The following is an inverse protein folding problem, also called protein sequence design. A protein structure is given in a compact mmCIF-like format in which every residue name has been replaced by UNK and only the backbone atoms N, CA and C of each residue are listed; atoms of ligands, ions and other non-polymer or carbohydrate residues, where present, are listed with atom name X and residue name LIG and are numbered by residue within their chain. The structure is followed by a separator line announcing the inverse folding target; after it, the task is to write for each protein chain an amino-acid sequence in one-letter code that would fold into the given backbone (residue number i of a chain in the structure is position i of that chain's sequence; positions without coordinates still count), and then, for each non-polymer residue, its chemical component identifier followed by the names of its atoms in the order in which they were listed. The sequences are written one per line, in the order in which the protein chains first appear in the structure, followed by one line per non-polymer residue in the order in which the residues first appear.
data_IF_594501096803
#
_entry.id   IF_594501096803
#
_cell.length_a   1.000
_cell.length_b   1.000
_cell.length_c   1.000
_cell.angle_alpha   90.00
_cell.angle_beta   90.00
_cell.angle_gamma   90.00
#
_symmetry.space_group_name_H-M   'P 1'
#
loop_
_entity.id
_entity.type
_entity.pdbx_description
1 polymer ?
#
# COMPACT_ATOMS: atom_id res chain seq x y z
N UNK A 1 -17.30 23.76 -6.44
CA UNK A 1 -17.42 22.56 -5.42
C UNK A 1 -18.80 22.37 -4.70
N UNK A 2 -19.09 21.46 -4.03
CA UNK A 2 -20.60 21.70 -3.42
C UNK A 2 -20.52 21.37 -1.88
N UNK A 3 -20.35 22.60 -1.17
CA UNK A 3 -20.66 22.11 0.33
C UNK A 3 -22.07 21.56 0.44
N UNK A 4 -22.00 20.63 0.79
CA UNK A 4 -23.64 19.69 1.74
C UNK A 4 -23.83 20.48 2.75
N UNK A 5 -25.39 21.34 2.31
CA UNK A 5 -26.23 22.22 3.30
C UNK A 5 -27.02 20.95 4.05
N UNK A 6 -26.77 20.26 5.00
CA UNK A 6 -28.15 19.58 5.77
C UNK A 6 -29.39 20.70 6.63
N UNK A 7 -30.40 20.67 6.64
CA UNK A 7 -31.12 21.69 6.50
C UNK A 7 -31.85 20.37 7.71
N UNK A 8 -31.81 20.98 9.21
CA UNK A 8 -32.87 20.65 10.00
C UNK A 8 -34.12 20.91 9.64
N UNK A 9 -35.28 20.01 10.00
CA UNK A 9 -36.35 20.41 10.19
C UNK A 9 -37.06 21.47 11.45
N UNK A 10 -36.06 21.53 12.31
CA UNK A 10 -36.92 22.54 13.23
C UNK A 10 -35.83 23.30 13.41
N UNK A 11 -35.26 23.88 12.84
CA UNK A 11 -33.44 24.82 12.91
C UNK A 11 -32.24 24.80 12.81
N UNK A 12 -31.68 25.17 12.37
CA UNK A 12 -30.12 24.70 11.99
C UNK A 12 -29.63 24.42 10.76
N UNK A 13 -28.42 25.19 10.53
CA UNK A 13 -27.71 24.25 9.35
C UNK A 13 -26.60 23.59 9.60
N UNK A 14 -26.21 22.53 9.36
CA UNK A 14 -24.76 22.11 9.19
C UNK A 14 -24.48 21.96 7.61
N UNK A 15 -23.30 22.65 7.64
CA UNK A 15 -22.25 22.63 6.03
C UNK A 15 -21.24 21.78 6.88
N UNK A 16 -21.35 20.77 5.77
CA UNK A 16 -20.37 19.88 5.41
C UNK A 16 -19.11 20.61 4.05
N UNK A 17 -17.69 20.34 5.12
CA UNK A 17 -17.00 20.70 4.46
C UNK A 17 -15.41 19.39 3.87
N UNK A 18 -15.28 18.82 2.82
CA UNK A 18 -14.52 17.66 2.74
C UNK A 18 -13.10 18.85 3.02
N UNK A 19 -12.27 18.65 4.04
CA UNK A 19 -11.09 19.27 4.06
C UNK A 19 -9.93 18.63 3.09
N UNK A 20 -9.77 19.32 2.17
CA UNK A 20 -8.24 19.14 1.09
C UNK A 20 -6.75 19.68 2.42
N UNK A 21 -6.10 18.81 1.49
CA UNK A 21 -4.64 19.32 1.93
C UNK A 21 -4.58 20.86 1.78
N UNK A 22 -4.79 21.33 0.75
CA UNK A 22 -4.34 23.07 0.40
C UNK A 22 -5.30 23.99 1.47
N UNK A 23 -6.33 23.09 2.20
CA UNK A 23 -7.22 24.34 2.80
C UNK A 23 -7.43 23.41 4.46
N UNK A 24 -6.42 23.01 4.71
CA UNK A 24 -6.54 22.01 6.40
C UNK A 24 -6.13 22.90 7.32
N UNK A 25 -5.78 24.36 6.66
CA UNK A 25 -5.56 25.17 8.11
C UNK A 25 -6.73 26.30 7.91
N UNK A 26 -7.50 26.41 6.46
CA UNK A 26 -8.16 27.84 6.37
C UNK A 26 -10.14 27.61 6.97
N UNK A 27 -10.18 26.76 7.64
CA UNK A 27 -11.48 26.73 8.30
C UNK A 27 -11.53 26.79 9.40
N UNK A 28 -12.96 27.56 10.03
CA UNK A 28 -13.58 27.17 10.91
C UNK A 28 -14.68 26.38 11.23
N UNK A 29 -14.74 25.44 12.08
CA UNK A 29 -15.68 24.47 12.56
C UNK A 29 -15.88 24.19 14.24
N UNK A 30 -17.06 24.03 14.09
CA UNK A 30 -17.56 23.33 15.62
C UNK A 30 -17.26 22.14 15.87
N UNK A 31 -17.11 21.02 14.82
CA UNK A 31 -16.57 19.44 14.96
C UNK A 31 -15.83 19.43 13.53
N UNK A 32 -14.56 18.40 13.78
CA UNK A 32 -13.72 17.59 12.85
C UNK A 32 -14.07 16.22 13.24
N UNK A 33 -13.93 15.58 11.45
CA UNK A 33 -13.96 13.86 11.94
C UNK A 33 -12.90 13.26 10.84
N UNK A 34 -12.21 12.94 11.26
CA UNK A 34 -11.39 11.76 10.62
C UNK A 34 -11.67 10.25 10.74
N UNK A 35 -11.81 10.38 8.97
CA UNK A 35 -12.08 8.92 8.45
C UNK A 35 -10.90 7.76 8.00
N UNK A 36 -10.81 6.79 8.36
CA UNK A 36 -10.27 5.58 8.13
C UNK A 36 -8.38 6.31 8.52
N UNK A 37 -8.47 6.98 10.31
CA UNK A 37 -7.33 7.79 9.94
C UNK A 37 -5.92 6.87 10.78
N UNK A 38 -6.16 5.38 10.47
CA UNK A 38 -5.36 4.77 10.73
C UNK A 38 -4.52 4.41 9.23
N UNK A 39 -4.83 4.92 8.48
CA UNK A 39 -4.36 5.12 6.87
C UNK A 39 -3.28 6.20 6.68
N UNK A 40 -2.97 7.15 7.61
CA UNK A 40 -1.99 8.26 7.46
C UNK A 40 -0.97 7.44 7.63
N UNK A 41 0.10 7.27 6.93
CA UNK A 41 1.15 6.71 6.57
C UNK A 41 2.38 7.53 6.51
N UNK A 42 2.56 8.79 6.01
CA UNK A 42 3.51 9.92 6.27
C UNK A 42 3.67 10.85 6.77
N UNK A 43 4.41 11.58 6.97
CA UNK A 43 4.71 12.50 7.76
C UNK A 43 3.85 13.53 7.52
N UNK A 44 4.17 13.65 5.98
CA UNK A 44 3.26 14.98 5.32
C UNK A 44 1.91 14.65 5.84
N UNK A 45 1.15 13.98 5.74
CA UNK A 45 -0.15 12.89 5.95
C UNK A 45 -0.28 13.64 7.23
N UNK A 46 0.67 12.98 8.48
CA UNK A 46 0.59 13.75 9.64
C UNK A 46 0.31 15.13 10.34
N UNK A 47 1.64 15.91 9.56
CA UNK A 47 1.40 17.25 9.44
C UNK A 47 0.17 17.91 9.18
N UNK A 48 -0.42 17.35 8.32
CA UNK A 48 -1.61 17.93 7.61
C UNK A 48 -2.86 17.54 8.14
N UNK A 49 -2.38 16.61 9.07
CA UNK A 49 -3.93 15.96 10.39
C UNK A 49 -3.55 17.38 11.47
N UNK A 50 -2.27 17.40 11.90
CA UNK A 50 -2.07 18.38 12.90
C UNK A 50 -2.41 19.92 12.69
N UNK A 51 -2.36 20.05 11.64
CA UNK A 51 -2.59 21.54 10.82
C UNK A 51 -4.12 21.27 10.65
N UNK A 52 -4.75 20.36 10.52
CA UNK A 52 -6.48 20.11 10.11
C UNK A 52 -6.99 20.55 11.75
N UNK A 53 -6.59 19.89 12.82
CA UNK A 53 -7.14 20.03 13.92
C UNK A 53 -7.37 21.71 14.63
N UNK A 54 -6.94 22.53 14.09
CA UNK A 54 -6.37 23.75 14.53
C UNK A 54 -8.12 24.28 13.66
N UNK A 55 -8.48 23.97 12.57
CA UNK A 55 -10.33 24.35 12.60
C UNK A 55 -11.20 24.45 13.41
N UNK A 56 -10.83 24.16 14.22
CA UNK A 56 -11.37 24.04 15.83
C UNK A 56 -11.26 25.31 16.52
N UNK A 57 -10.18 25.85 16.19
CA UNK A 57 -10.12 27.61 17.35
C UNK A 57 -10.84 27.83 16.99
N UNK A 58 -11.87 28.38 18.88
CA UNK A 58 -12.33 29.07 18.98
C UNK A 58 -13.75 28.92 18.95
N UNK A 59 -14.33 28.22 18.55
CA UNK A 59 -15.90 27.28 18.87
C UNK A 59 -15.88 26.58 20.52
N UNK A 60 -16.66 26.80 21.07
CA UNK A 60 -17.26 26.34 22.48
C UNK A 60 -17.79 24.85 22.30
N UNK A 61 -17.62 24.39 20.99
CA UNK A 61 -17.95 22.80 20.99
C UNK A 61 -16.81 22.02 20.59
N UNK A 62 -16.19 22.28 19.84
CA UNK A 62 -14.76 21.38 19.82
C UNK A 62 -14.72 20.24 19.21
N UNK A 63 -15.61 19.40 19.14
CA UNK A 63 -15.67 18.19 19.16
C UNK A 63 -14.63 17.37 17.79
N UNK A 64 -14.36 16.48 18.38
CA UNK A 64 -13.36 15.55 17.28
C UNK A 64 -13.99 13.69 17.32
N UNK A 65 -14.12 14.06 15.99
CA UNK A 65 -14.47 12.34 15.82
C UNK A 65 -13.25 11.22 14.88
N UNK A 66 -13.07 10.17 15.75
CA UNK A 66 -11.99 9.57 15.25
C UNK A 66 -12.50 8.45 15.08
N UNK A 67 -12.64 7.87 13.45
CA UNK A 67 -12.94 6.71 12.92
C UNK A 67 -12.54 5.90 11.66
N UNK A 68 -11.77 4.51 12.36
CA UNK A 68 -10.54 4.14 11.98
C UNK A 68 -10.64 2.02 12.22
N UNK A 69 -10.13 1.68 10.98
CA UNK A 69 -9.81 0.13 11.71
C UNK A 69 -8.43 0.55 12.51
N UNK A 70 -8.34 -0.23 13.69
CA UNK A 70 -7.42 -0.39 14.26
C UNK A 70 -6.17 -0.66 13.84
N UNK A 71 -5.16 -0.08 13.58
CA UNK A 71 -3.21 -0.27 13.04
C UNK A 71 -2.98 -0.16 14.65
N UNK A 72 -1.62 -0.70 14.93
CA UNK A 72 -0.63 -0.81 15.68
C UNK A 72 0.24 0.31 15.29
N UNK A 73 0.93 1.20 16.34
CA UNK A 73 2.15 2.40 16.01
C UNK A 73 1.40 3.30 15.05
N UNK A 74 0.02 3.53 15.00
CA UNK A 74 -0.96 5.05 14.13
C UNK A 74 -1.08 5.73 14.87
N UNK A 75 -1.12 7.12 14.31
CA UNK A 75 -1.66 8.27 14.87
C UNK A 75 -3.44 7.88 15.65
N UNK A 76 -4.13 6.98 15.40
CA UNK A 76 -5.74 6.83 15.81
C UNK A 76 -5.05 5.99 16.73
N UNK A 77 -3.94 5.15 16.77
CA UNK A 77 -3.67 4.32 18.68
C UNK A 77 -3.48 5.30 19.49
N UNK A 78 -2.52 6.42 19.26
CA UNK A 78 -2.40 7.69 20.19
C UNK A 78 -3.14 8.38 20.53
N UNK A 79 -4.05 8.17 19.90
CA UNK A 79 -5.56 9.36 20.01
C UNK A 79 -6.24 8.23 20.68
N UNK A 80 -6.74 6.91 20.74
CA UNK A 80 -7.17 6.43 21.50
C UNK A 80 -6.59 5.82 22.67
N UNK A 81 -5.71 6.16 22.63
CA UNK A 81 -4.82 5.68 24.16
C UNK A 81 -5.25 7.47 25.22
N UNK A 82 -5.20 8.73 24.15
CA UNK A 82 -5.70 9.98 24.93
C UNK A 82 -7.43 10.02 25.50
N UNK A 83 -7.95 9.26 24.21
CA UNK A 83 -9.09 9.16 24.74
C UNK A 83 -9.22 8.06 26.02
N UNK A 84 -8.62 7.37 26.02
CA UNK A 84 -8.76 6.00 27.50
C UNK A 84 -8.03 6.87 28.53
N UNK A 85 -7.49 7.82 28.82
CA UNK A 85 -6.89 8.46 29.27
C UNK A 85 -8.26 9.66 30.16
N UNK A 86 -8.98 10.11 29.02
CA UNK A 86 -9.91 10.93 29.16
C UNK A 86 -11.30 10.65 29.90
N UNK A 87 -11.03 9.24 29.23
CA UNK A 87 -12.32 8.40 30.38
C UNK A 87 -12.36 8.14 31.90
N UNK A 88 -10.88 7.59 31.86
CA UNK A 88 -9.94 7.30 33.18
C UNK A 88 -10.12 8.51 34.10
N UNK A 89 -10.00 9.67 33.62
CA UNK A 89 -9.78 10.82 34.56
C UNK A 89 -11.44 11.27 34.01
N UNK A 90 -12.19 11.58 33.53
CA UNK A 90 -13.60 12.20 33.36
C UNK A 90 -14.60 11.70 33.99
N UNK A 91 -14.68 10.26 33.72
CA UNK A 91 -15.63 8.67 34.23
C UNK A 91 -16.62 8.92 33.20
N UNK A 92 -16.53 9.46 32.06
CA UNK A 92 -17.04 9.33 30.85
C UNK A 92 -16.70 8.45 29.66
N UNK A 93 -17.34 7.97 29.07
CA UNK A 93 -17.04 6.81 27.95
C UNK A 93 -16.72 7.93 26.22
N UNK A 94 -15.56 8.11 25.81
CA UNK A 94 -14.90 8.81 24.63
C UNK A 94 -14.98 7.57 23.87
N UNK A 95 -14.52 6.44 23.73
CA UNK A 95 -13.81 5.39 23.44
C UNK A 95 -15.21 3.93 22.45
N UNK A 96 -15.24 4.13 21.38
CA UNK A 96 -16.70 3.06 21.18
C UNK A 96 -15.77 1.83 20.22
N UNK A 97 -15.62 0.65 20.27
CA UNK A 97 -15.12 -0.33 19.89
C UNK A 97 -16.64 -1.10 19.36
N UNK A 98 -16.64 -1.27 18.18
CA UNK A 98 -17.15 -2.61 17.17
C UNK A 98 -16.72 -3.44 16.61
N UNK A 99 -16.57 -4.31 17.12
CA UNK A 99 -16.45 -5.75 16.09
C UNK A 99 -17.51 -6.23 15.73
N UNK A 100 -17.19 -6.77 14.52
CA UNK A 100 -18.25 -7.40 13.29
C UNK A 100 -19.24 -8.09 14.09
N UNK A 101 -19.28 -8.78 14.53
CA UNK A 101 -20.69 -9.97 15.65
C UNK A 101 -21.47 -8.62 16.12
N UNK A 102 -21.24 -7.57 16.52
CA UNK A 102 -21.41 -6.69 17.28
C UNK A 102 -22.85 -5.83 16.32
N UNK A 103 -22.39 -5.89 15.20
CA UNK A 103 -23.05 -5.23 13.39
C UNK A 103 -24.20 -6.44 13.18
N UNK A 104 -25.46 -6.04 13.86
CA UNK A 104 -26.58 -6.77 13.24
C UNK A 104 -26.90 -7.14 12.30
N UNK A 105 -26.42 -6.44 11.00
CA UNK A 105 -27.01 -6.95 9.23
C UNK A 105 -25.08 -8.04 9.28
N UNK A 106 -24.27 -7.63 9.80
CA UNK A 106 -23.08 -8.33 9.69
C UNK A 106 -23.16 -10.09 10.44
N UNK A 107 -23.37 -9.59 12.09
CA UNK A 107 -23.47 -11.14 12.66
C UNK A 107 -24.38 -12.13 11.93
N UNK A 108 -25.08 -12.10 11.07
CA UNK A 108 -25.85 -13.05 9.77
C UNK A 108 -25.02 -13.86 9.12
N UNK A 109 -23.45 -13.33 8.97
CA UNK A 109 -22.78 -14.35 7.71
C UNK A 109 -21.43 -14.73 8.85
N UNK A 110 -21.70 -15.27 10.02
CA UNK A 110 -21.11 -15.81 10.85
C UNK A 110 -19.89 -16.86 10.48
N UNK A 111 -20.22 -17.43 9.11
CA UNK A 111 -19.65 -18.81 8.54
C UNK A 111 -18.17 -18.16 7.85
N UNK A 112 -18.74 -16.98 7.37
CA UNK A 112 -17.72 -16.18 6.52
C UNK A 112 -16.70 -15.91 7.15
N UNK A 113 -17.12 -14.98 8.43
CA UNK A 113 -16.01 -14.77 9.45
C UNK A 113 -15.21 -15.80 9.83
N UNK A 114 -16.09 -16.78 10.34
CA UNK A 114 -14.94 -18.02 10.79
C UNK A 114 -14.07 -18.56 9.78
N UNK A 115 -14.30 -18.76 8.76
CA UNK A 115 -13.66 -18.94 7.68
C UNK A 115 -12.66 -18.03 7.25
N UNK A 116 -12.72 -16.70 7.15
CA UNK A 116 -11.34 -15.40 7.27
C UNK A 116 -10.55 -15.86 8.62
N UNK A 117 -11.12 -16.44 9.98
CA UNK A 117 -10.35 -16.29 10.93
C UNK A 117 -9.14 -17.71 10.57
N UNK A 118 -9.89 -18.85 9.77
CA UNK A 118 -8.51 -19.41 9.83
C UNK A 118 -7.93 -19.29 8.09
N UNK A 119 -8.28 -18.43 7.13
CA UNK A 119 -7.68 -18.18 5.97
C UNK A 119 -6.53 -16.91 6.10
N UNK A 120 -7.34 -16.14 6.92
CA UNK A 120 -6.37 -14.76 6.92
C UNK A 120 -5.18 -15.20 8.11
N UNK A 121 -4.05 -14.23 7.84
CA UNK A 121 -3.06 -13.95 9.12
C UNK A 121 -4.07 -13.42 10.11
N UNK A 122 -3.64 -14.09 11.50
CA UNK A 122 -4.48 -13.81 12.92
C UNK A 122 -4.51 -12.41 13.23
N UNK A 123 -3.46 -11.67 12.77
CA UNK A 123 -2.80 -10.25 13.70
C UNK A 123 -4.06 -9.30 12.46
N UNK A 124 -4.47 -9.84 11.48
CA UNK A 124 -5.54 -9.20 10.75
C UNK A 124 -6.89 -9.52 10.85
N UNK A 125 -6.63 -10.53 11.12
CA UNK A 125 -8.41 -10.89 11.67
C UNK A 125 -8.69 -9.95 12.73
N UNK A 126 -7.18 -9.91 13.75
CA UNK A 126 -7.66 -9.24 15.05
C UNK A 126 -8.00 -7.78 15.07
N UNK A 127 -7.34 -7.23 13.64
CA UNK A 127 -7.44 -5.52 13.45
C UNK A 127 -9.04 -5.44 12.75
N UNK A 128 -8.88 -6.24 11.52
CA UNK A 128 -10.37 -5.65 10.65
C UNK A 128 -11.55 -6.34 11.19
N UNK A 129 -11.36 -7.47 11.67
CA UNK A 129 -13.01 -8.21 12.17
C UNK A 129 -13.24 -7.55 14.05
N UNK A 130 -11.89 -7.95 14.62
CA UNK A 130 -12.15 -7.87 16.62
C UNK A 130 -12.04 -6.55 16.73
N UNK A 131 -11.39 -5.59 15.97
CA UNK A 131 -11.48 -4.18 15.83
C UNK A 131 -10.22 -4.01 17.33
N UNK A 132 -8.83 -5.05 16.85
CA UNK A 132 -7.61 -4.67 17.73
C UNK A 132 -6.53 -4.19 17.88
N UNK A 133 -5.91 -3.27 18.16
CA UNK A 133 -4.64 -2.51 17.53
C UNK A 133 -3.57 -3.92 18.19
N UNK A 134 -3.05 -4.43 17.00
CA UNK A 134 -2.51 -5.76 16.83
C UNK A 134 -1.66 -5.34 16.13
N UNK A 135 -0.09 -5.74 16.21
CA UNK A 135 0.93 -5.68 14.96
C UNK A 135 1.32 -6.97 14.20
N UNK A 136 1.32 -6.36 12.75
CA UNK A 136 1.37 -7.79 11.74
C UNK A 136 2.52 -8.89 12.50
N UNK A 137 2.66 -9.99 12.36
CA UNK A 137 3.27 -10.63 12.60
C UNK A 137 3.70 -12.47 11.65
N UNK A 138 4.69 -13.00 12.00
CA UNK A 138 4.79 -14.18 10.95
C UNK A 138 5.40 -13.72 9.64
N UNK A 139 4.95 -14.91 8.82
CA UNK A 139 4.97 -14.58 7.34
C UNK A 139 4.07 -14.07 6.87
N UNK A 140 4.85 -12.84 5.73
CA UNK A 140 4.00 -12.17 5.28
C UNK A 140 3.06 -12.37 4.23
N UNK A 141 3.86 -13.36 3.41
CA UNK A 141 2.76 -13.41 2.49
C UNK A 141 2.21 -15.35 2.47
N UNK A 142 1.01 -15.54 3.07
CA UNK A 142 0.56 -16.65 3.47
C UNK A 142 -0.03 -17.25 2.45
N UNK A 143 -0.86 -16.78 1.42
CA UNK A 143 -1.28 -17.02 0.30
C UNK A 143 -0.50 -17.04 -1.36
N UNK A 144 0.47 -18.33 -1.10
CA UNK A 144 1.33 -18.17 -2.61
C UNK A 144 1.35 -19.50 -2.87
N UNK A 145 1.18 -19.78 -4.48
CA UNK A 145 1.05 -20.90 -4.88
C UNK A 145 2.82 -21.19 -5.96
N UNK A 146 3.51 -22.41 -5.71
CA UNK A 146 4.16 -22.63 -6.13
C UNK A 146 4.24 -23.62 -7.39
N UNK A 147 4.80 -23.63 -8.82
CA UNK A 147 5.06 -24.36 -9.54
C UNK A 147 4.57 -23.61 -11.13
N UNK A 148 4.26 -24.98 -11.78
CA UNK A 148 3.61 -24.49 -13.01
C UNK A 148 2.14 -23.91 -13.30
N UNK A 149 1.98 -22.83 -14.13
CA UNK A 149 0.58 -22.05 -13.87
C UNK A 149 -0.48 -22.96 -14.59
N UNK A 150 -1.66 -23.26 -13.76
CA UNK A 150 -2.83 -23.84 -14.94
C UNK A 150 -3.09 -23.02 -16.06
N UNK A 151 -3.61 -23.54 -17.13
CA UNK A 151 -4.14 -23.35 -18.23
C UNK A 151 -5.18 -22.04 -17.86
N UNK A 152 -5.88 -21.82 -17.22
CA UNK A 152 -7.14 -20.94 -16.60
C UNK A 152 -6.36 -19.58 -16.19
N UNK A 153 -4.99 -19.63 -15.92
CA UNK A 153 -4.37 -18.33 -15.23
C UNK A 153 -3.61 -17.88 -16.39
N UNK A 154 -3.05 -18.78 -17.42
CA UNK A 154 -2.34 -18.36 -18.40
C UNK A 154 -3.22 -17.71 -19.23
N UNK A 155 -4.35 -18.05 -19.68
CA UNK A 155 -5.34 -17.73 -20.56
C UNK A 155 -5.71 -15.90 -19.61
N UNK A 156 -6.44 -16.48 -18.22
CA UNK A 156 -6.95 -15.19 -17.79
C UNK A 156 -5.93 -13.71 -18.23
N UNK A 157 -4.90 -13.82 -17.79
CA UNK A 157 -3.54 -12.95 -17.84
C UNK A 157 -2.66 -12.73 -19.00
N UNK A 158 -3.11 -13.57 -20.50
CA UNK A 158 -2.84 -13.09 -21.55
C UNK A 158 -2.68 -11.85 -22.51
N UNK A 159 -3.91 -11.04 -21.85
CA UNK A 159 -3.75 -9.78 -22.38
C UNK A 159 -3.60 -8.94 -21.46
N UNK A 160 -3.50 -9.16 -20.08
CA UNK A 160 -2.63 -7.97 -19.32
C UNK A 160 -1.75 -7.69 -19.34
N UNK A 161 -1.18 -5.85 -18.98
CA UNK A 161 -0.05 -5.08 -18.83
C UNK A 161 0.98 -5.98 -18.45
N UNK A 162 2.27 -6.12 -18.60
CA UNK A 162 3.58 -6.61 -17.91
C UNK A 162 3.39 -5.53 -16.75
N UNK A 163 3.32 -5.53 -15.34
CA UNK A 163 3.86 -4.40 -14.54
C UNK A 163 5.03 -4.99 -13.88
N UNK A 164 5.68 -3.80 -14.28
CA UNK A 164 7.75 -4.34 -13.92
C UNK A 164 7.82 -3.54 -12.91
N UNK A 165 9.00 -3.58 -11.99
CA UNK A 165 9.60 -2.47 -10.91
C UNK A 165 10.88 -3.18 -10.99
N UNK A 166 12.10 -2.18 -10.49
CA UNK A 166 13.24 -2.02 -10.79
C UNK A 166 13.56 -1.55 -9.06
N UNK A 167 14.50 -2.17 -8.45
CA UNK A 167 15.54 -2.03 -7.59
C UNK A 167 16.59 -2.09 -8.02
N UNK A 168 17.35 -0.32 -7.45
CA UNK A 168 18.88 -0.03 -7.61
C UNK A 168 19.79 -0.28 -6.37
N UNK A 169 20.32 -1.66 -6.16
CA UNK A 169 21.10 -1.94 -5.37
C UNK A 169 22.85 -1.84 -6.09
N UNK A 170 23.66 -0.71 -5.59
CA UNK A 170 24.64 -0.25 -5.78
C UNK A 170 26.15 -1.57 -4.92
N UNK A 171 25.39 -2.02 -3.77
CA UNK A 171 26.73 -3.32 -3.20
C UNK A 171 26.32 -4.27 -3.76
N UNK A 172 24.90 -5.18 -3.95
CA UNK A 172 25.10 -6.53 -4.56
C UNK A 172 24.35 -5.99 -5.94
N UNK A 173 23.52 -6.39 -6.60
CA UNK A 173 22.93 -6.14 -7.96
C UNK A 173 21.94 -5.48 -7.75
N UNK A 174 21.53 -5.19 -9.02
CA UNK A 174 20.36 -4.59 -9.35
C UNK A 174 19.54 -5.50 -10.04
N UNK A 175 18.18 -5.35 -9.56
CA UNK A 175 17.27 -6.29 -10.29
C UNK A 175 16.02 -5.59 -10.73
N UNK A 176 15.33 -6.77 -11.47
CA UNK A 176 14.09 -6.26 -12.05
C UNK A 176 12.84 -7.31 -11.91
N UNK A 177 11.88 -7.21 -11.47
CA UNK A 177 10.86 -8.18 -11.22
C UNK A 177 10.13 -7.97 -12.44
N UNK A 178 8.63 -8.97 -12.69
CA UNK A 178 7.58 -8.37 -13.33
C UNK A 178 6.60 -8.86 -13.01
N UNK A 179 5.35 -8.41 -13.16
CA UNK A 179 4.50 -9.81 -12.86
C UNK A 179 3.33 -9.33 -13.93
N UNK A 180 1.82 -10.12 -14.34
CA UNK A 180 0.77 -9.51 -14.58
C UNK A 180 -0.30 -9.88 -13.21
N UNK A 181 -1.74 -9.60 -13.21
CA UNK A 181 -2.27 -9.51 -12.37
C UNK A 181 -3.90 -10.20 -12.97
N UNK A 182 -4.42 -10.73 -12.41
CA UNK A 182 -5.82 -10.86 -13.22
C UNK A 182 -6.72 -10.05 -13.44
N UNK A 183 -8.10 -9.59 -14.20
CA UNK A 183 -8.52 -8.64 -14.01
C UNK A 183 -9.43 -8.26 -12.71
N UNK A 184 -9.73 -9.59 -12.08
CA UNK A 184 -10.93 -9.84 -10.55
C UNK A 184 -9.55 -9.20 -9.58
N UNK A 185 -8.27 -9.06 -9.45
CA UNK A 185 -7.07 -8.53 -9.00
C UNK A 185 -6.95 -9.98 -7.63
N UNK A 186 -7.16 -11.18 -7.87
CA UNK A 186 -7.21 -12.43 -7.13
C UNK A 186 -6.16 -13.03 -7.31
N UNK A 187 -5.43 -12.76 -8.67
CA UNK A 187 -4.50 -13.49 -8.61
C UNK A 187 -2.94 -12.40 -9.38
N UNK A 188 -1.87 -12.79 -8.59
CA UNK A 188 -0.22 -12.04 -9.28
C UNK A 188 0.45 -13.24 -9.82
N UNK A 189 1.00 -13.28 -11.25
CA UNK A 189 2.09 -13.75 -11.40
C UNK A 189 2.94 -13.55 -11.86
N UNK A 190 4.01 -14.21 -11.25
CA UNK A 190 5.70 -13.62 -11.70
C UNK A 190 6.09 -14.47 -13.23
N UNK A 191 5.91 -13.42 -13.69
CA UNK A 191 6.49 -13.17 -15.39
C UNK A 191 8.05 -13.29 -15.76
N UNK A 192 8.31 -12.28 -14.77
CA UNK A 192 10.66 -12.22 -14.84
C UNK A 192 11.22 -12.03 -13.70
N UNK A 193 12.07 -12.36 -13.99
CA UNK A 193 13.32 -11.90 -12.41
C UNK A 193 14.11 -11.88 -13.39
N UNK A 194 14.95 -10.79 -13.25
CA UNK A 194 16.04 -10.29 -14.19
C UNK A 194 17.38 -9.86 -12.97
N UNK A 195 18.14 -10.36 -12.97
CA UNK A 195 19.14 -9.61 -12.47
C UNK A 195 20.23 -8.53 -13.62
N UNK A 196 19.88 -7.21 -13.35
CA UNK A 196 20.71 -6.23 -14.32
C UNK A 196 21.88 -5.96 -14.10
N UNK A 197 22.55 -6.83 -13.05
CA UNK A 197 24.16 -6.67 -12.83
C UNK A 197 24.29 -5.84 -11.96
N UNK A 198 26.14 -6.01 -11.55
CA UNK A 198 26.33 -5.29 -10.44
C UNK A 198 26.76 -3.70 -10.29
N UNK A 199 26.52 -2.91 -9.57
CA UNK A 199 25.45 -1.29 -9.23
C UNK A 199 27.00 -0.60 -8.38
N UNK A 200 28.28 -0.95 -8.45
CA UNK A 200 28.94 0.14 -7.96
C UNK A 200 29.45 0.76 -9.08
N UNK A 201 29.30 0.63 -10.51
CA UNK A 201 29.22 1.47 -11.21
C UNK A 201 27.76 3.00 -11.50
N UNK A 202 27.66 4.06 -11.27
CA UNK A 202 26.52 5.00 -11.64
C UNK A 202 26.37 4.76 -12.84
N UNK A 203 26.51 3.95 -13.72
CA UNK A 203 25.85 4.01 -15.42
C UNK A 203 26.45 2.36 -15.73
N UNK A 204 25.15 2.00 -15.87
CA UNK A 204 25.24 0.34 -16.62
C UNK A 204 25.43 0.41 -18.04
N UNK A 205 25.82 -0.47 -18.40
CA UNK A 205 26.35 -0.96 -19.77
C UNK A 205 24.63 -0.40 -21.00
N UNK A 206 25.32 -0.05 -21.84
CA UNK A 206 23.90 0.12 -22.99
C UNK A 206 23.08 -1.25 -23.01
N UNK A 207 23.65 -3.27 -23.03
CA UNK A 207 22.96 -3.66 -22.97
C UNK A 207 22.11 -3.97 -21.89
N UNK A 208 22.66 -3.36 -20.66
CA UNK A 208 21.31 -3.63 -19.36
C UNK A 208 20.30 -2.64 -19.83
N UNK A 209 20.38 -1.48 -19.98
CA UNK A 209 19.66 -0.01 -20.38
C UNK A 209 18.66 -0.60 -21.59
N UNK A 210 19.19 -1.37 -22.24
CA UNK A 210 18.29 -2.06 -23.61
C UNK A 210 17.71 -3.21 -23.50
N UNK A 211 17.81 -3.74 -22.40
CA UNK A 211 17.18 -4.85 -21.15
C UNK A 211 15.97 -4.14 -20.87
N UNK A 212 16.02 -3.21 -20.18
CA UNK A 212 14.95 -2.50 -19.21
C UNK A 212 14.22 -1.64 -19.95
N UNK A 213 14.23 -1.52 -21.17
CA UNK A 213 13.39 -0.72 -21.68
C UNK A 213 12.44 -1.49 -22.47
N UNK A 214 12.31 -2.54 -22.66
CA UNK A 214 11.43 -3.07 -23.29
C UNK A 214 10.20 -3.53 -22.14
N UNK A 215 10.39 -3.07 -20.77
CA UNK A 215 9.40 -3.56 -19.72
C UNK A 215 8.44 -1.75 -19.35
N UNK A 216 8.48 -1.23 -20.10
CA UNK A 216 7.79 -0.03 -19.74
C UNK A 216 7.34 0.28 -21.63
N UNK A 217 7.12 -0.42 -22.47
CA UNK A 217 6.50 -0.28 -23.37
C UNK A 217 5.71 -1.09 -23.71
N UNK A 218 4.57 -0.48 -25.17
CA UNK A 218 3.63 -1.17 -25.64
C UNK A 218 2.78 -1.70 -24.30
N UNK A 219 2.22 -0.57 -23.65
CA UNK A 219 1.30 -0.77 -22.82
C UNK A 219 1.91 -1.33 -21.17
N UNK A 220 2.80 -1.64 -21.31
CA UNK A 220 3.80 -1.92 -20.30
C UNK A 220 4.19 -1.10 -19.06
N UNK A 221 4.29 -1.51 -17.81
CA UNK A 221 4.20 -0.18 -17.25
C UNK A 221 5.35 -0.68 -15.90
N UNK A 222 6.57 -0.08 -15.88
CA UNK A 222 7.69 0.20 -15.00
C UNK A 222 7.58 1.38 -14.11
N UNK A 223 7.70 0.55 -13.02
CA UNK A 223 8.21 1.53 -11.63
C UNK A 223 9.80 1.81 -11.28
N UNK A 224 10.39 2.41 -11.46
CA UNK A 224 11.68 2.45 -10.80
C UNK A 224 12.19 3.13 -9.64
N UNK A 225 12.63 2.84 -8.82
CA UNK A 225 13.25 3.32 -7.40
C UNK A 225 13.75 4.84 -7.59
N UNK A 226 13.29 5.67 -7.01
CA UNK A 226 13.60 7.05 -7.14
C UNK A 226 14.97 7.31 -6.10
N UNK A 227 15.21 6.77 -4.99
CA UNK A 227 16.39 6.34 -4.29
C UNK A 227 17.81 5.53 -5.08
N UNK A 228 18.90 5.98 -5.17
CA UNK A 228 20.30 5.38 -6.00
C UNK A 228 19.44 5.63 -7.81
N UNK A 229 18.71 6.55 -8.12
CA UNK A 229 18.36 5.90 -9.68
C UNK A 229 19.86 6.26 -10.26
N UNK A 230 19.96 5.58 -11.27
CA UNK A 230 21.11 5.37 -12.59
C UNK A 230 21.16 6.71 -13.21
N UNK A 231 21.30 7.80 -12.50
CA UNK A 231 20.88 8.90 -13.66
C UNK A 231 21.32 9.21 -14.95
N UNK A 232 22.36 7.85 -15.58
CA UNK A 232 22.97 7.42 -16.65
C UNK A 232 22.08 6.79 -17.29
N UNK A 233 20.92 6.17 -17.02
CA UNK A 233 19.89 5.31 -17.55
C UNK A 233 19.17 7.05 -17.60
N UNK A 234 18.32 7.55 -16.81
CA UNK A 234 17.75 8.66 -17.62
C UNK A 234 18.18 9.35 -18.46
N UNK A 235 19.41 9.89 -18.45
CA UNK A 235 19.70 10.49 -19.26
C UNK A 235 19.87 9.60 -20.97
N UNK A 236 20.23 8.48 -20.80
CA UNK A 236 20.50 7.50 -21.87
C UNK A 236 19.04 7.19 -22.77
N UNK A 237 17.84 7.27 -21.65
CA UNK A 237 16.68 7.12 -22.08
C UNK A 237 15.98 8.56 -22.63
N UNK A 238 15.99 9.48 -22.30
CA UNK A 238 16.02 10.76 -22.95
C UNK A 238 16.39 11.14 -24.22
N UNK A 239 17.74 10.66 -24.05
CA UNK A 239 18.74 10.62 -25.54
C UNK A 239 17.53 9.51 -26.86
N UNK A 240 17.40 8.37 -26.32
CA UNK A 240 16.33 7.60 -27.55
C UNK A 240 15.13 8.18 -28.01
N UNK A 241 14.70 8.21 -26.65
CA UNK A 241 13.58 8.68 -26.40
C UNK A 241 13.37 9.70 -27.93
N UNK A 242 14.09 11.22 -27.83
CA UNK A 242 14.18 12.16 -28.35
C UNK A 242 14.78 11.68 -30.13
N UNK A 243 15.56 10.18 -30.10
CA UNK A 243 16.16 9.51 -31.51
C UNK A 243 14.73 9.31 -32.18
N UNK A 244 13.53 8.26 -31.50
CA UNK A 244 12.39 7.73 -31.75
C UNK A 244 11.13 7.88 -31.14
N UNK A 245 10.17 9.40 -31.48
CA UNK A 245 9.39 9.84 -31.06
C UNK A 245 8.11 8.92 -30.93
N UNK A 246 7.71 8.03 -31.82
CA UNK A 246 6.93 7.29 -32.13
C UNK A 246 7.40 5.80 -32.06
N UNK A 247 6.62 4.89 -31.40
CA UNK A 247 4.99 4.22 -31.71
C UNK A 247 4.49 3.34 -30.65
N UNK A 248 4.00 3.64 -29.60
CA UNK A 248 3.35 2.97 -29.05
C UNK A 248 3.25 3.75 -27.37
N UNK A 249 2.07 3.06 -26.39
CA UNK A 249 1.77 3.81 -24.80
C UNK A 249 3.26 3.23 -24.21
N UNK A 250 3.42 4.30 -23.25
CA UNK A 250 4.71 4.31 -22.56
C UNK A 250 4.31 4.44 -20.90
N UNK A 251 4.80 3.65 -19.89
CA UNK A 251 4.43 3.91 -18.80
C UNK A 251 5.72 3.69 -17.93
N UNK A 252 6.86 5.21 -17.83
CA UNK A 252 7.38 4.99 -16.67
C UNK A 252 7.04 5.87 -15.67
N UNK A 253 7.17 5.20 -14.54
CA UNK A 253 7.38 5.80 -13.23
C UNK A 253 8.13 5.97 -12.30
N UNK A 254 8.40 7.21 -11.37
CA UNK A 254 9.97 6.53 -9.93
C UNK A 254 9.31 6.77 -9.22
N UNK A 255 9.15 6.02 -8.52
CA UNK A 255 9.17 6.52 -6.83
C UNK A 255 9.79 6.26 -5.72
N UNK A 256 10.50 6.97 -4.72
CA UNK A 256 11.37 7.23 -3.38
C UNK A 256 10.56 6.35 -2.69
N UNK A 257 11.72 5.12 -2.71
CA UNK A 257 11.34 4.42 -1.47
C UNK A 257 12.05 5.24 -0.06
N UNK A 258 10.89 5.76 0.38
CA UNK A 258 11.65 6.88 1.81
C UNK A 258 12.49 5.68 2.71
N UNK A 259 13.35 5.94 3.65
CA UNK A 259 13.80 5.17 4.51
C UNK A 259 12.95 4.75 5.54
N UNK A 260 11.80 4.70 5.74
CA UNK A 260 11.21 4.12 6.68
C UNK A 260 10.08 3.14 6.17
N UNK A 261 10.28 2.41 4.62
CA UNK A 261 9.87 1.88 3.86
C UNK A 261 8.17 1.40 3.62
N UNK A 262 7.65 3.01 3.23
CA UNK A 262 6.14 2.97 3.42
C UNK A 262 5.02 2.36 2.24
N UNK A 263 5.83 2.29 1.11
CA UNK A 263 5.39 1.84 -0.51
C UNK A 263 5.98 0.28 -0.72
N UNK A 264 6.81 -0.29 0.15
CA UNK A 264 7.08 -1.51 0.09
C UNK A 264 5.82 -2.38 1.46
N UNK A 265 4.96 -1.56 2.38
CA UNK A 265 4.24 -2.08 3.71
C UNK A 265 3.24 -1.35 2.33
N UNK A 266 2.34 -0.68 1.87
CA UNK A 266 1.64 -0.44 1.30
C UNK A 266 1.37 -1.62 0.00
N UNK A 267 2.52 -1.69 -0.59
CA UNK A 267 2.35 -3.11 -1.69
C UNK A 267 1.63 -4.52 -1.19
N UNK A 268 2.58 -4.83 0.44
CA UNK A 268 2.51 -5.83 0.92
C UNK A 268 1.11 -6.09 1.32
N UNK A 269 0.17 -4.46 2.46
CA UNK A 269 -1.22 -4.95 2.72
C UNK A 269 -1.43 -5.18 1.58
N UNK A 270 -1.63 -4.35 0.68
CA UNK A 270 -2.60 -4.86 -0.41
C UNK A 270 -2.38 -6.11 -1.23
N UNK A 271 -1.60 -7.18 -1.31
CA UNK A 271 -1.79 -8.04 -1.50
C UNK A 271 -2.26 -9.07 -0.42
N UNK A 272 -1.81 -8.93 1.28
CA UNK A 272 -2.55 -9.73 2.07
C UNK A 272 -4.31 -9.32 2.68
N UNK A 273 -4.34 -7.79 2.39
CA UNK A 273 -5.52 -7.33 2.70
C UNK A 273 -6.54 -8.16 1.32
N UNK A 274 -6.17 -8.16 0.18
CA UNK A 274 -7.52 -8.23 -0.73
C UNK A 274 -7.27 -9.93 -0.97
N UNK A 275 -6.33 -10.64 0.06
CA UNK A 275 -6.18 -12.06 0.04
C UNK A 275 -5.78 -12.20 -1.65
N UNK A 276 -4.86 -11.93 -1.88
CA UNK A 276 -4.51 -11.95 -3.20
C UNK A 276 -3.59 -13.22 -3.63
N UNK A 277 -3.83 -13.85 -4.32
CA UNK A 277 -2.54 -15.10 -4.36
C UNK A 277 -1.47 -15.16 -5.65
N UNK A 278 0.07 -15.29 -4.93
CA UNK A 278 0.98 -14.91 -5.72
C UNK A 278 1.32 -15.90 -6.30
N UNK A 279 1.66 -16.65 -7.43
CA UNK A 279 2.25 -17.26 -8.50
C UNK A 279 3.04 -17.39 -8.80
N UNK A 280 3.99 -18.44 -8.03
CA UNK A 280 5.49 -18.44 -8.64
C UNK A 280 5.86 -19.75 -9.50
N UNK A 281 6.35 -19.37 -10.53
CA UNK A 281 7.06 -20.41 -11.00
C UNK A 281 8.39 -21.29 -10.45
N UNK A 282 8.82 -21.66 -9.72
CA UNK A 282 9.35 -22.29 -9.00
C UNK A 282 11.36 -22.78 -9.43
N UNK A 283 10.19 -23.45 -10.79
CA UNK A 283 12.06 -23.83 -11.41
C UNK A 283 12.50 -22.44 -12.45
N UNK A 284 11.74 -21.31 -13.24
CA UNK A 284 11.84 -20.06 -13.32
C UNK A 284 12.36 -19.02 -12.57
N UNK A 285 12.31 -19.17 -11.06
CA UNK A 285 12.21 -17.85 -10.24
C UNK A 285 12.64 -18.07 -9.35
N UNK A 286 13.55 -19.12 -9.08
CA UNK A 286 14.11 -19.66 -8.24
C UNK A 286 14.53 -18.65 -6.52
N UNK A 287 14.91 -17.47 -7.32
CA UNK A 287 15.64 -16.50 -6.56
C UNK A 287 14.19 -15.31 -5.73
N UNK A 288 13.55 -14.99 -6.31
CA UNK A 288 11.91 -14.92 -5.86
C UNK A 288 11.34 -15.64 -4.92
N UNK A 289 11.30 -17.15 -5.65
CA UNK A 289 10.75 -17.52 -4.66
C UNK A 289 11.23 -17.81 -3.32
N UNK A 290 12.65 -17.89 -3.32
CA UNK A 290 13.00 -18.08 -1.61
C UNK A 290 12.87 -16.86 -0.83
N UNK A 291 13.18 -14.93 -1.32
CA UNK A 291 12.65 -14.22 -0.94
C UNK A 291 11.21 -13.99 -0.61
N UNK A 292 10.29 -14.62 -1.20
CA UNK A 292 8.38 -14.64 -0.88
C UNK A 292 8.54 -16.01 0.29
N UNK A 293 9.29 -16.65 0.12
CA UNK A 293 9.19 -18.10 1.53
C UNK A 293 9.56 -17.06 2.79
N UNK A 294 10.67 -16.19 2.65
CA UNK A 294 11.69 -16.25 3.72
C UNK A 294 11.05 -14.39 4.29
N UNK A 295 10.34 -13.76 3.42
CA UNK A 295 9.71 -12.77 4.08
C UNK A 295 8.59 -13.06 5.03
N UNK A 296 9.14 -11.89 6.31
CA UNK A 296 8.80 -11.99 7.53
C UNK A 296 8.38 -10.78 8.23
N UNK A 297 7.40 -10.28 9.20
CA UNK A 297 7.35 -9.06 9.61
C UNK A 297 8.29 -9.23 10.98
N UNK A 298 9.15 -8.42 11.19
CA UNK A 298 10.25 -7.80 12.33
C UNK A 298 9.25 -8.14 13.78
N UNK A 299 9.96 -9.35 14.71
CA UNK A 299 9.57 -9.63 15.70
C UNK A 299 9.56 -8.63 16.43
N UNK A 300 10.60 -7.83 16.53
CA UNK A 300 11.34 -7.22 17.54
C UNK A 300 10.78 -5.51 17.03
N UNK A 301 10.15 -5.32 16.25
CA UNK A 301 9.56 -4.21 15.78
C UNK A 301 8.13 -3.55 16.62
N UNK A 302 8.26 -2.07 17.14
CA UNK A 302 7.40 -1.41 17.79
C UNK A 302 6.31 -0.95 16.96
N UNK A 303 6.86 -0.67 15.55
CA UNK A 303 5.69 -0.92 14.54
C UNK A 303 5.90 -1.37 13.57
N UNK A 304 4.72 -1.75 12.31
CA UNK A 304 4.82 -2.56 11.33
C UNK A 304 6.23 -2.18 10.26
N UNK A 305 6.81 -3.04 10.35
CA UNK A 305 8.03 -3.13 9.51
C UNK A 305 8.46 -4.47 8.86
N UNK A 306 8.99 -4.97 8.06
CA UNK A 306 9.63 -5.87 7.06
C UNK A 306 10.92 -6.35 7.87
N UNK A 307 10.68 -7.60 8.54
CA UNK A 307 12.26 -7.97 8.34
C UNK A 307 13.11 -7.99 7.36
N UNK A 308 14.83 -7.25 7.62
CA UNK A 308 15.29 -6.57 6.42
C UNK A 308 16.16 -8.04 6.10
N UNK A 309 16.39 -7.71 4.59
CA UNK A 309 17.32 -9.53 4.25
C UNK A 309 18.61 -8.26 4.46
N UNK A 310 19.91 -9.23 4.68
CA UNK A 310 21.04 -9.15 4.55
C UNK A 310 21.52 -7.77 3.31
N UNK A 311 22.48 -6.98 3.46
CA UNK A 311 22.50 -6.14 2.56
C UNK A 311 22.95 -6.61 1.40
N UNK A 312 24.03 -7.61 1.50
CA UNK A 312 24.24 -8.81 0.35
C UNK A 312 23.55 -9.73 -0.61
N UNK A 313 22.19 -9.62 0.22
CA UNK A 313 21.14 -10.69 -0.22
C UNK A 313 20.83 -10.26 -1.93
N UNK A 314 20.09 -11.06 -2.66
CA UNK A 314 19.60 -10.51 -3.55
C UNK A 314 18.53 -9.72 -3.64
N UNK A 315 18.42 -8.66 -4.14
CA UNK A 315 16.68 -7.39 -3.25
C UNK A 315 15.55 -7.92 -4.57
N UNK A 316 14.98 -8.56 -4.96
CA UNK A 316 14.64 -9.22 -6.09
C UNK A 316 13.11 -8.96 -5.85
N UNK A 317 12.58 -9.38 -4.80
CA UNK A 317 11.12 -8.96 -3.52
C UNK A 317 10.90 -7.65 -3.60
N UNK A 318 12.22 -6.75 -3.78
CA UNK A 318 12.00 -4.73 -3.71
C UNK A 318 11.71 -4.85 -4.69
N UNK A 319 12.38 -5.14 -6.09
CA UNK A 319 11.52 -5.20 -7.52
C UNK A 319 9.90 -5.44 -7.45
N UNK A 320 9.86 -6.72 -6.95
CA UNK A 320 8.34 -7.48 -7.14
C UNK A 320 7.33 -6.53 -5.99
N UNK A 321 7.78 -6.01 -5.07
CA UNK A 321 7.07 -4.58 -4.70
C UNK A 321 6.48 -3.67 -5.41
N UNK A 322 7.71 -3.06 -6.05
CA UNK A 322 7.94 -1.80 -7.06
C UNK A 322 6.88 -2.25 -8.09
N UNK A 323 6.57 -3.38 -8.83
CA UNK A 323 5.88 -3.71 -9.28
C UNK A 323 4.36 -3.83 -9.47
N UNK A 324 4.14 -4.07 -7.63
CA UNK A 324 2.47 -3.60 -7.27
C UNK A 324 2.73 -2.36 -6.42
N UNK A 325 3.56 -1.59 -6.85
CA UNK A 325 3.27 -0.21 -6.27
C UNK A 325 1.79 0.68 -6.97
N UNK A 326 1.24 1.24 -6.19
CA UNK A 326 0.35 2.03 -6.10
C UNK A 326 0.57 2.62 -7.76
N UNK A 327 1.31 3.26 -7.70
CA UNK A 327 2.04 4.38 -9.30
C UNK A 327 1.84 3.09 -10.87
N UNK A 328 1.69 1.63 -10.66
CA UNK A 328 1.84 0.86 -11.40
C UNK A 328 0.39 0.81 -11.29
N UNK A 329 -0.40 0.42 -10.38
CA UNK A 329 -1.62 -0.35 -10.05
C UNK A 329 -3.10 0.51 -10.63
N UNK A 330 -2.64 1.58 -11.43
CA UNK A 330 -4.09 2.66 -11.72
C UNK A 330 -5.04 2.44 -10.25
N UNK A 331 -4.82 2.51 -9.56
CA UNK A 331 -5.46 2.51 -8.14
C UNK A 331 -6.69 3.91 -8.76
N UNK A 332 -6.58 4.94 -9.92
CA UNK A 332 -7.85 5.91 -9.96
C UNK A 332 -8.84 4.86 -10.60
N UNK A 333 -8.52 3.78 -10.58
CA UNK A 333 -9.86 2.56 -11.41
C UNK A 333 -10.07 1.88 -10.16
N UNK A 334 -10.26 2.31 -9.17
CA UNK A 334 -10.59 1.49 -7.77
C UNK A 334 -11.52 2.39 -6.97
N UNK A 335 -12.52 2.47 -7.61
CA UNK A 335 -14.07 2.91 -6.56
C UNK A 335 -14.58 1.28 -5.79
N UNK A 336 -13.94 1.45 -4.97
CA UNK A 336 -13.96 0.19 -3.79
C UNK A 336 -15.22 1.27 -2.82
N UNK A 337 -16.09 1.44 -3.27
CA UNK A 337 -17.35 1.78 -2.30
C UNK A 337 -17.55 0.82 -1.45
N UNK A 338 -16.96 1.07 0.39
CA UNK A 338 -17.04 0.47 1.16
C UNK A 338 -18.28 1.24 1.13
N UNK A 339 -19.51 -0.15 0.89
CA UNK A 339 -21.05 0.87 1.27
C UNK A 339 -20.66 0.57 3.22
N UNK A 340 -21.21 1.80 4.10
CA UNK A 340 -21.35 2.21 5.27
C UNK A 340 -23.06 2.02 5.09
#
# INVERSE_FOLDING_TARGET
RKATLVLFKNYGKLKLTILTAKKARSGRADFAKFDEEAALKTRKEHELYDAAIGVLSGTWFGLIGHISTPCSASKFEVNHDKCKNLEYTTGKTHTFKIPWWDVGFLAKNKEFYEQEEKTKPKWWYEQEYCAMFTLPSGAVFQNTEYGKYPDWLTAAIQNEPLLSGIDWNPVNHHWLASVKVTKDMRNVVVMAEVDLGPGYTHELSTKQYNTIRNYYMRGNRLVVEDGGINLGYVKWLKERESENPWTGERHLNYEEWDTQGVAKLNATEFITQNGITIWVDEQRFPTLKKQVKDLHWDPDATEPKLYKDAADSPHVMDSFLHALSKKNRMDNIIEVGRFY
#
